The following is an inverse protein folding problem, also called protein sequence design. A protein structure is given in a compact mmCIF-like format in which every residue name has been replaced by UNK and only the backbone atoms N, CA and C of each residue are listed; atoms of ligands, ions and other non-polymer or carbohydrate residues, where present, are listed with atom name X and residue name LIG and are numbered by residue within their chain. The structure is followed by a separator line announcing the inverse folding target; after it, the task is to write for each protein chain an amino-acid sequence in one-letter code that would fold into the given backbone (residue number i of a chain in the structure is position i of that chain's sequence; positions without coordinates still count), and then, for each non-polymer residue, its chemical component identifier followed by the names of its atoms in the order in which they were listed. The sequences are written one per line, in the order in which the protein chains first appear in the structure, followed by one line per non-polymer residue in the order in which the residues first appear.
data_IF_590190311145
#
_entry.id   IF_590190311145
#
_cell.length_a   1.000
_cell.length_b   1.000
_cell.length_c   1.000
_cell.angle_alpha   90.00
_cell.angle_beta   90.00
_cell.angle_gamma   90.00
#
_symmetry.space_group_name_H-M   'P 1'
#
loop_
_entity.id
_entity.type
_entity.pdbx_description
1 polymer ?
#
# COMPACT_ATOMS: atom_id res chain seq x y z
N UNK A 1 -9.04 9.70 -22.91
CA UNK A 1 -7.42 9.65 -22.03
C UNK A 1 -6.96 9.01 -20.71
N UNK A 2 -6.47 7.98 -20.59
CA UNK A 2 -6.66 7.18 -19.35
C UNK A 2 -5.73 7.87 -18.02
N UNK A 3 -6.35 7.79 -16.96
CA UNK A 3 -5.83 8.14 -15.86
C UNK A 3 -5.72 6.66 -14.74
N UNK A 4 -4.38 6.43 -13.97
CA UNK A 4 -4.24 5.44 -13.36
C UNK A 4 -4.39 6.39 -12.15
N UNK A 5 -5.28 5.64 -11.15
CA UNK A 5 -5.33 6.03 -9.47
C UNK A 5 -5.17 4.77 -8.74
N UNK A 6 -4.25 4.88 -8.23
CA UNK A 6 -3.78 4.23 -7.09
C UNK A 6 -3.93 4.53 -5.73
N UNK A 7 -4.84 3.53 -5.27
CA UNK A 7 -5.63 3.76 -3.77
C UNK A 7 -5.00 2.98 -2.88
N UNK A 8 -4.46 3.43 -1.62
CA UNK A 8 -3.76 2.34 -0.89
C UNK A 8 -4.39 2.43 0.40
N UNK A 9 -4.64 1.18 1.02
CA UNK A 9 -5.89 0.72 2.27
C UNK A 9 -5.33 -0.66 3.49
N UNK A 10 -5.29 -0.40 4.34
CA UNK A 10 -5.33 -1.59 4.88
C UNK A 10 -4.42 -0.37 6.59
N UNK A 11 -3.16 -1.31 7.26
CA UNK A 11 -2.69 -0.56 7.89
C UNK A 11 -2.28 0.53 8.06
N UNK A 12 -1.75 1.46 6.76
CA UNK A 12 -1.38 2.71 6.81
C UNK A 12 -1.96 3.76 7.18
N UNK A 13 -0.60 3.98 8.03
CA UNK A 13 -0.95 5.64 8.87
C UNK A 13 -1.60 6.70 8.32
N UNK A 14 -1.48 6.69 6.72
CA UNK A 14 -2.63 7.60 5.83
C UNK A 14 -3.35 6.64 4.63
N UNK A 15 -3.97 6.79 4.14
CA UNK A 15 -4.08 6.53 2.70
C UNK A 15 -4.02 7.21 1.46
N UNK A 16 -2.89 7.28 1.28
CA UNK A 16 -2.27 7.89 0.06
C UNK A 16 -3.25 7.62 -1.54
N UNK A 17 -4.09 8.63 -1.74
CA UNK A 17 -4.37 8.21 -3.10
C UNK A 17 -3.69 9.23 -4.12
N UNK A 18 -2.80 8.35 -5.07
CA UNK A 18 -1.93 9.04 -6.11
C UNK A 18 -2.66 8.75 -7.47
N UNK A 19 -2.22 9.74 -8.55
CA UNK A 19 -2.66 9.74 -9.46
C UNK A 19 -1.54 9.82 -11.11
N UNK A 20 -1.82 8.90 -11.62
CA UNK A 20 -0.49 9.41 -12.72
C UNK A 20 -1.61 9.57 -14.13
N UNK A 21 -1.28 9.91 -14.69
CA UNK A 21 -2.13 10.26 -16.27
C UNK A 21 -1.57 10.40 -17.41
N UNK A 22 -1.28 9.54 -18.43
CA UNK A 22 -1.01 9.51 -19.59
C UNK A 22 -1.22 10.40 -20.62
N UNK A 23 -1.45 11.71 -20.25
CA UNK A 23 -1.39 12.73 -20.62
C UNK A 23 0.11 13.03 -21.51
N UNK A 24 1.28 12.95 -21.08
CA UNK A 24 2.50 13.40 -21.26
C UNK A 24 3.32 12.55 -22.25
N UNK A 25 3.14 11.08 -21.37
CA UNK A 25 3.65 10.19 -22.13
C UNK A 25 3.04 9.15 -22.54
N UNK A 26 1.66 9.00 -22.72
CA UNK A 26 1.33 7.51 -22.84
C UNK A 26 1.23 6.84 -21.89
N UNK A 27 0.71 5.52 -22.06
CA UNK A 27 -0.12 4.89 -20.66
C UNK A 27 1.39 4.03 -20.61
N UNK A 28 2.29 3.74 -20.98
CA UNK A 28 3.58 3.04 -20.91
C UNK A 28 4.12 3.90 -19.60
N UNK A 29 4.62 5.61 -19.77
CA UNK A 29 5.35 6.31 -18.81
C UNK A 29 4.64 6.31 -17.66
N UNK A 30 3.12 6.44 -17.68
CA UNK A 30 2.06 6.27 -16.36
C UNK A 30 2.36 4.92 -15.95
N UNK A 31 2.47 4.12 -16.67
CA UNK A 31 3.11 2.82 -15.12
C UNK A 31 4.13 2.87 -15.08
N UNK A 32 4.83 3.26 -15.79
CA UNK A 32 6.56 2.62 -15.11
C UNK A 32 6.27 4.43 -13.46
N UNK A 33 6.07 5.40 -14.17
CA UNK A 33 5.43 6.62 -12.95
C UNK A 33 5.15 5.88 -11.63
N UNK A 34 3.80 4.67 -11.86
CA UNK A 34 2.96 4.56 -11.06
C UNK A 34 4.16 3.05 -9.80
N UNK A 35 4.72 2.67 -11.23
CA UNK A 35 5.92 1.38 -10.81
C UNK A 35 6.69 1.71 -9.49
N UNK A 36 7.66 3.31 -10.12
CA UNK A 36 8.82 3.57 -9.31
C UNK A 36 8.07 4.54 -8.08
N UNK A 37 6.91 5.15 -8.12
CA UNK A 37 6.15 5.59 -6.68
C UNK A 37 5.80 4.72 -5.52
N UNK A 38 5.49 3.45 -6.02
CA UNK A 38 5.16 2.26 -5.47
C UNK A 38 5.96 1.78 -4.93
N UNK A 39 7.39 1.93 -5.49
CA UNK A 39 8.72 1.47 -5.16
C UNK A 39 9.61 2.34 -4.40
N UNK A 40 9.50 3.47 -4.66
CA UNK A 40 10.13 4.27 -3.56
C UNK A 40 9.77 5.20 -2.15
N UNK A 41 8.16 4.86 -2.21
CA UNK A 41 7.14 5.75 -1.67
C UNK A 41 6.20 4.55 -0.39
N UNK A 42 5.99 3.68 -1.15
CA UNK A 42 4.70 2.89 -0.28
C UNK A 42 5.56 2.00 0.47
N UNK A 43 6.30 0.79 -0.97
CA UNK A 43 6.75 -0.23 -0.11
C UNK A 43 7.88 -0.27 1.11
N UNK A 44 8.45 0.88 1.21
CA UNK A 44 8.98 1.23 2.68
C UNK A 44 8.92 1.63 3.42
N UNK A 45 7.51 2.38 3.65
CA UNK A 45 6.69 2.91 4.23
C UNK A 45 5.95 1.37 4.84
N UNK A 46 5.64 0.66 3.93
CA UNK A 46 4.99 -0.39 4.49
C UNK A 46 5.55 -1.52 5.21
N UNK A 47 7.10 -1.59 4.75
CA UNK A 47 8.48 -2.74 5.53
C UNK A 47 8.19 -1.64 7.03
N UNK A 48 8.48 -0.55 7.01
CA UNK A 48 8.74 -0.09 8.09
C UNK A 48 7.42 0.12 9.15
N UNK A 49 6.32 -0.05 8.86
CA UNK A 49 4.81 0.02 9.27
C UNK A 49 5.01 -1.85 10.04
N UNK A 50 4.79 -2.68 9.61
CA UNK A 50 5.31 -3.75 9.47
C UNK A 50 6.36 -4.21 11.04
N UNK A 51 7.70 -3.49 10.61
CA UNK A 51 8.66 -3.75 11.24
C UNK A 51 8.50 -2.90 13.13
N UNK A 52 7.30 -1.59 12.77
CA UNK A 52 6.52 -1.40 14.47
C UNK A 52 6.04 -1.97 14.87
N UNK A 53 4.77 -2.44 14.27
CA UNK A 53 3.67 -2.91 14.69
C UNK A 53 4.43 -4.46 15.35
N UNK A 54 5.51 -5.25 14.66
CA UNK A 54 5.99 -5.97 15.30
C UNK A 54 6.67 -5.80 16.21
N UNK A 55 7.73 -4.57 16.70
CA UNK A 55 8.15 -4.38 18.00
C UNK A 55 7.29 -3.80 18.78
N UNK A 56 5.78 -3.78 18.76
CA UNK A 56 4.75 -2.69 19.65
C UNK A 56 4.15 -3.85 19.79
N UNK A 57 4.44 -5.02 19.49
CA UNK A 57 3.91 -6.20 20.43
C UNK A 57 2.47 -6.61 20.84
N UNK A 58 1.23 -5.84 19.81
CA UNK A 58 0.10 -6.22 19.94
C UNK A 58 0.39 -7.06 18.66
N UNK A 59 0.56 -8.27 19.41
CA UNK A 59 0.41 -10.30 18.86
C UNK A 59 -0.98 -9.99 18.30
N UNK A 60 -2.04 -10.35 17.29
CA UNK A 60 -3.36 -10.38 17.35
C UNK A 60 -3.89 -11.09 18.17
N UNK A 61 -4.45 -10.77 19.35
CA UNK A 61 -5.10 -11.76 20.16
C UNK A 61 -6.13 -13.02 19.92
N UNK A 62 -6.35 -12.66 18.45
CA UNK A 62 -6.95 -13.91 18.14
C UNK A 62 -6.33 -14.17 16.92
N UNK A 63 -5.74 -15.11 17.05
CA UNK A 63 -4.40 -16.00 15.56
C UNK A 63 -5.46 -16.49 14.70
N UNK A 64 -4.99 -16.32 13.44
CA UNK A 64 -6.40 -17.08 12.23
C UNK A 64 -6.97 -18.33 12.01
N UNK A 65 -6.80 -18.51 13.29
CA UNK A 65 -7.55 -20.07 13.61
C UNK A 65 -8.29 -20.62 14.33
N UNK A 66 -8.86 -19.37 15.47
CA UNK A 66 -9.86 -19.97 16.65
C UNK A 66 -11.10 -19.49 15.74
N UNK A 67 -11.72 -20.81 15.01
CA UNK A 67 -13.20 -20.54 14.79
C UNK A 67 -14.08 -20.50 15.91
N UNK A 68 -15.13 -19.63 15.78
CA UNK A 68 -16.30 -19.66 16.61
C UNK A 68 -16.86 -20.59 17.21
N UNK A 69 -16.36 -21.59 18.26
CA UNK A 69 -17.20 -22.60 18.75
C UNK A 69 -17.70 -22.21 19.67
N UNK A 70 -19.27 -21.76 19.09
CA UNK A 70 -20.34 -21.72 19.86
C UNK A 70 -21.11 -23.46 20.74
#
# INVERSE_FOLDING_TARGET
MGIITVSISGSFMSRPTEKFSALHGGHAQAVAETIEWLSKEVLPKAIQQDHMQHSLGEKPGIGFGKGRET
#
